data_IF_525448970572
#
_entry.id   IF_525448970572
#
_cell.length_a   1.000
_cell.length_b   1.000
_cell.length_c   1.000
_cell.angle_alpha   90.00
_cell.angle_beta   90.00
_cell.angle_gamma   90.00
#
_symmetry.space_group_name_H-M   'P 1'
#
loop_
_entity.id
_entity.type
_entity.pdbx_description
1 polymer ?
#
# COMPACT_ATOMS: atom_id res chain seq x y z
N UNK A 1 14.23 -21.95 -22.60
CA UNK A 1 13.06 -22.39 -22.37
C UNK A 1 12.77 -22.90 -21.60
N UNK A 2 11.93 -24.08 -20.78
CA UNK A 2 10.84 -23.69 -19.73
C UNK A 2 11.52 -23.98 -18.71
N UNK A 3 11.71 -23.58 -17.43
CA UNK A 3 12.18 -23.26 -16.57
C UNK A 3 13.35 -22.51 -16.00
N UNK A 4 13.84 -21.80 -17.58
CA UNK A 4 14.89 -20.50 -17.55
C UNK A 4 14.78 -19.39 -16.43
N UNK A 5 15.46 -19.09 -15.77
CA UNK A 5 15.89 -17.48 -15.39
C UNK A 5 15.37 -16.80 -16.61
N UNK A 6 14.92 -15.57 -16.25
CA UNK A 6 14.60 -14.64 -17.01
C UNK A 6 14.81 -13.32 -16.34
N UNK A 7 15.84 -12.23 -17.18
CA UNK A 7 16.06 -11.47 -16.57
C UNK A 7 15.22 -9.78 -17.14
N UNK A 8 14.94 -9.12 -16.30
CA UNK A 8 13.77 -8.20 -16.61
C UNK A 8 15.00 -7.23 -18.15
N UNK A 9 14.07 -7.01 -19.36
CA UNK A 9 14.39 -6.93 -20.47
C UNK A 9 15.38 -8.03 -21.19
N UNK A 10 15.49 -8.88 -20.77
CA UNK A 10 16.72 -10.10 -21.23
C UNK A 10 15.84 -10.78 -22.82
N UNK A 11 16.66 -10.72 -23.79
CA UNK A 11 16.24 -11.29 -24.90
C UNK A 11 15.51 -12.72 -25.00
N UNK A 12 14.22 -12.82 -25.43
CA UNK A 12 13.47 -13.80 -25.22
C UNK A 12 13.70 -14.51 -26.22
N UNK A 13 13.41 -13.96 -27.58
CA UNK A 13 13.33 -14.62 -29.20
C UNK A 13 13.25 -13.63 -29.81
N UNK A 14 13.54 -14.21 -31.22
CA UNK A 14 13.95 -13.27 -32.27
C UNK A 14 12.90 -13.13 -33.06
N UNK A 15 12.30 -12.42 -33.76
CA UNK A 15 11.01 -12.18 -35.09
C UNK A 15 11.25 -11.21 -36.20
N UNK A 16 10.84 -10.99 -37.04
CA UNK A 16 10.58 -10.74 -38.20
C UNK A 16 9.63 -9.67 -38.60
N UNK A 17 9.28 -8.39 -38.59
CA UNK A 17 7.96 -8.31 -39.44
C UNK A 17 8.05 -7.27 -40.38
N UNK A 18 6.82 -6.79 -41.09
CA UNK A 18 6.59 -6.22 -42.59
C UNK A 18 6.01 -4.80 -41.84
N UNK A 19 7.44 -3.70 -42.01
CA UNK A 19 6.90 -2.45 -42.20
C UNK A 19 7.32 -2.02 -43.66
N UNK A 20 6.44 -0.38 -43.51
CA UNK A 20 6.92 0.38 -45.17
C UNK A 20 8.42 0.94 -44.84
N UNK A 21 8.58 1.63 -45.29
CA UNK A 21 10.49 2.21 -45.06
C UNK A 21 10.56 3.37 -46.56
N UNK A 22 11.04 4.20 -46.30
CA UNK A 22 11.00 5.73 -47.40
C UNK A 22 12.67 5.11 -47.94
N UNK A 23 12.36 4.79 -49.05
CA UNK A 23 13.49 4.78 -49.61
C UNK A 23 13.58 5.60 -50.71
N UNK A 24 14.56 6.40 -51.05
CA UNK A 24 15.00 7.23 -52.16
C UNK A 24 15.05 6.49 -53.76
N UNK A 25 14.32 7.07 -54.77
CA UNK A 25 14.19 6.50 -55.59
C UNK A 25 14.91 7.19 -56.49
N UNK A 26 16.63 6.50 -56.76
CA UNK A 26 17.51 7.06 -57.84
C UNK A 26 16.98 7.88 -59.20
N UNK A 27 16.05 6.89 -59.85
CA UNK A 27 15.51 7.44 -60.79
C UNK A 27 14.23 8.98 -60.85
N UNK A 28 13.53 9.14 -59.80
CA UNK A 28 12.28 10.06 -59.54
C UNK A 28 13.27 10.74 -58.61
N UNK A 29 14.19 10.99 -57.98
CA UNK A 29 14.03 11.77 -57.07
C UNK A 29 13.29 12.01 -56.07
N UNK A 30 12.18 10.80 -55.38
CA UNK A 30 11.16 11.02 -54.68
C UNK A 30 11.81 9.66 -53.57
N UNK A 31 11.25 9.75 -52.45
CA UNK A 31 10.81 9.69 -51.55
C UNK A 31 10.10 8.17 -51.96
N UNK A 32 10.06 6.62 -51.83
CA UNK A 32 8.52 5.65 -52.02
C UNK A 32 8.65 5.11 -50.85
N UNK A 33 7.35 4.57 -50.56
CA UNK A 33 7.30 3.30 -49.13
C UNK A 33 7.72 2.44 -49.69
N UNK A 34 8.53 1.56 -49.12
CA UNK A 34 8.73 0.25 -49.71
C UNK A 34 8.44 -0.38 -48.43
N UNK A 35 7.72 -1.78 -49.05
CA UNK A 35 7.23 -2.53 -47.54
C UNK A 35 8.91 -4.03 -47.80
N UNK A 36 9.55 -3.37 -46.05
CA UNK A 36 10.71 -4.31 -46.34
C UNK A 36 10.18 -5.57 -44.89
N UNK A 37 10.58 -6.45 -44.87
CA UNK A 37 11.32 -7.98 -43.09
C UNK A 37 12.31 -7.07 -42.58
N UNK A 38 11.68 -6.32 -41.67
CA UNK A 38 13.24 -6.05 -40.39
C UNK A 38 13.02 -6.80 -39.38
N UNK A 39 14.11 -7.51 -39.21
CA UNK A 39 14.53 -7.91 -38.06
C UNK A 39 14.26 -7.69 -36.65
N UNK A 40 14.18 -8.05 -35.42
CA UNK A 40 14.18 -7.14 -34.13
C UNK A 40 13.81 -8.36 -33.10
N UNK A 41 14.06 -8.17 -31.46
CA UNK A 41 13.79 -8.89 -30.34
C UNK A 41 12.95 -8.82 -29.80
N UNK A 42 12.08 -9.84 -29.47
CA UNK A 42 11.32 -9.53 -28.53
C UNK A 42 11.91 -9.63 -27.19
N UNK A 43 11.50 -8.91 -25.85
CA UNK A 43 12.75 -8.85 -24.39
C UNK A 43 11.04 -8.97 -23.55
N UNK A 44 11.95 -9.28 -22.52
CA UNK A 44 11.51 -9.91 -21.13
C UNK A 44 10.52 -8.60 -20.84
N UNK A 45 9.07 -8.25 -20.00
CA UNK A 45 8.95 -7.29 -19.34
C UNK A 45 8.86 -7.75 -18.06
N UNK A 46 8.97 -8.79 -17.64
CA UNK A 46 9.28 -9.24 -15.96
C UNK A 46 10.60 -10.50 -15.77
N UNK A 47 11.20 -10.19 -14.80
CA UNK A 47 12.41 -10.66 -14.21
C UNK A 47 11.59 -12.47 -13.32
N UNK A 48 11.93 -13.30 -13.59
CA UNK A 48 11.51 -14.66 -13.13
C UNK A 48 12.02 -15.72 -13.68
N UNK A 49 11.03 -16.73 -13.70
CA UNK A 49 11.14 -17.91 -14.11
C UNK A 49 10.31 -18.25 -15.45
N UNK A 50 10.39 -18.52 -16.29
CA UNK A 50 9.76 -18.88 -17.94
C UNK A 50 9.24 -19.84 -17.19
N UNK A 51 7.98 -20.39 -17.27
CA UNK A 51 7.24 -21.60 -17.04
C UNK A 51 6.28 -22.29 -18.24
N UNK A 52 6.34 -21.27 -19.29
CA UNK A 52 5.22 -21.78 -20.69
C UNK A 52 6.15 -21.35 -21.91
N UNK A 53 5.77 -21.54 -22.75
CA UNK A 53 5.50 -20.94 -23.92
C UNK A 53 4.28 -21.25 -24.89
N UNK A 54 3.87 -19.99 -25.30
CA UNK A 54 2.43 -19.96 -26.15
C UNK A 54 2.74 -20.14 -27.46
N UNK A 55 4.05 -20.03 -28.41
CA UNK A 55 4.28 -19.92 -29.28
C UNK A 55 5.58 -21.08 -29.84
N UNK A 56 5.67 -21.71 -31.38
CA UNK A 56 6.38 -22.25 -31.79
C UNK A 56 7.28 -21.52 -32.92
N UNK A 57 8.67 -22.19 -33.20
CA UNK A 57 9.07 -21.62 -34.18
C UNK A 57 8.72 -21.35 -35.53
N UNK A 58 8.58 -20.52 -36.25
CA UNK A 58 7.89 -20.02 -37.79
C UNK A 58 6.60 -19.58 -37.78
N UNK A 59 5.89 -19.57 -36.55
CA UNK A 59 4.57 -19.25 -36.49
C UNK A 59 4.30 -17.98 -36.62
N UNK A 60 3.10 -17.42 -36.88
CA UNK A 60 2.86 -16.28 -38.21
C UNK A 60 2.00 -15.88 -36.87
N UNK A 61 2.41 -14.41 -36.24
CA UNK A 61 1.48 -13.68 -35.30
C UNK A 61 0.51 -12.80 -36.39
N UNK A 62 -0.77 -12.81 -36.16
CA UNK A 62 -1.55 -12.21 -37.53
C UNK A 62 -2.35 -11.23 -36.55
N UNK A 63 -2.50 -10.77 -34.86
CA UNK A 63 -3.33 -10.04 -34.35
C UNK A 63 -2.52 -9.40 -32.96
N UNK A 64 -3.16 -8.61 -32.79
CA UNK A 64 -2.24 -8.38 -31.21
C UNK A 64 -2.87 -8.96 -29.78
N UNK A 65 -2.43 -8.96 -28.88
CA UNK A 65 -2.68 -9.26 -27.79
C UNK A 65 -2.86 -11.42 -27.52
N UNK A 66 -1.97 -11.85 -28.56
CA UNK A 66 -1.62 -12.98 -28.59
C UNK A 66 -0.44 -13.37 -27.51
N UNK A 67 -1.26 -14.30 -26.63
CA UNK A 67 -0.34 -14.86 -25.66
C UNK A 67 1.40 -15.40 -25.93
N UNK A 68 2.33 -14.74 -25.59
CA UNK A 68 4.04 -15.11 -26.38
C UNK A 68 4.37 -16.31 -25.52
N UNK A 69 4.18 -16.02 -24.03
CA UNK A 69 5.11 -16.76 -22.88
C UNK A 69 4.57 -16.12 -21.68
N UNK A 70 4.41 -17.29 -20.43
CA UNK A 70 4.13 -17.45 -18.81
C UNK A 70 5.50 -17.50 -18.40
N UNK A 71 5.92 -15.60 -17.69
CA UNK A 71 6.80 -15.72 -16.52
C UNK A 71 6.00 -15.61 -15.07
N UNK A 72 6.81 -17.05 -14.21
CA UNK A 72 6.48 -16.09 -12.82
C UNK A 72 7.27 -15.77 -12.38
N UNK A 73 7.18 -13.99 -12.06
CA UNK A 73 7.83 -13.01 -11.73
C UNK A 73 8.49 -13.84 -10.12
N UNK A 74 9.59 -13.09 -10.22
CA UNK A 74 10.80 -13.90 -8.64
C UNK A 74 10.27 -13.19 -7.75
N UNK A 75 9.40 -11.78 -7.75
CA UNK A 75 8.77 -10.97 -6.66
C UNK A 75 7.73 -9.96 -6.73
N UNK A 76 6.69 -10.43 -6.49
CA UNK A 76 5.19 -9.72 -6.75
C UNK A 76 5.34 -8.13 -5.97
N UNK A 77 6.59 -7.63 -5.36
CA UNK A 77 6.33 -6.42 -5.19
C UNK A 77 4.96 -5.96 -4.48
N UNK A 78 4.86 -6.56 -3.71
CA UNK A 78 3.44 -6.67 -2.54
C UNK A 78 3.53 -5.86 -1.20
N UNK A 79 4.85 -5.15 -0.73
CA UNK A 79 5.30 -4.24 0.19
C UNK A 79 6.32 -4.17 -0.04
N UNK A 80 6.01 -2.04 0.14
CA UNK A 80 6.91 -1.42 -0.33
C UNK A 80 7.21 -0.10 0.74
N UNK A 81 8.64 -0.01 0.99
CA UNK A 81 8.85 0.53 2.69
C UNK A 81 10.03 1.87 1.40
N UNK A 82 9.54 3.24 1.57
CA UNK A 82 10.15 4.40 0.87
C UNK A 82 10.77 4.15 -0.46
N UNK A 83 10.03 3.70 -0.94
CA UNK A 83 10.39 3.52 -2.73
C UNK A 83 11.07 1.95 -2.58
N UNK A 84 11.35 1.39 -1.69
CA UNK A 84 12.07 -0.25 -2.02
C UNK A 84 11.05 -0.99 -1.65
N UNK A 85 11.03 -2.31 -2.55
CA UNK A 85 10.32 -3.58 -2.15
C UNK A 85 11.00 -4.16 -0.84
N UNK A 86 10.34 -4.81 -0.30
CA UNK A 86 10.89 -5.02 1.40
C UNK A 86 10.81 -6.55 0.87
N UNK A 87 10.42 -7.08 0.13
CA UNK A 87 11.09 -8.28 -0.31
C UNK A 87 12.46 -8.90 -1.13
N UNK A 88 12.49 -8.02 -2.18
CA UNK A 88 13.84 -8.10 -2.98
C UNK A 88 14.73 -6.83 -2.65
N UNK A 89 14.44 -5.63 -2.36
CA UNK A 89 14.77 -4.11 -1.87
C UNK A 89 15.19 -3.61 -3.33
N UNK A 90 14.77 -4.02 -4.21
CA UNK A 90 14.53 -3.35 -5.55
C UNK A 90 14.06 -1.68 -5.07
N UNK A 91 14.52 -0.71 -6.22
CA UNK A 91 13.80 0.42 -6.31
C UNK A 91 12.60 0.39 -7.20
N UNK A 92 11.54 0.56 -6.57
CA UNK A 92 10.23 0.89 -6.87
C UNK A 92 10.07 1.89 -8.30
N UNK A 93 10.74 2.82 -8.12
CA UNK A 93 10.49 3.75 -8.85
C UNK A 93 11.26 4.20 -10.68
N UNK A 94 12.13 2.72 -10.59
CA UNK A 94 12.95 2.95 -11.81
C UNK A 94 11.46 2.46 -13.35
N UNK A 95 11.69 2.88 -13.73
CA UNK A 95 11.23 2.81 -15.08
C UNK A 95 11.81 3.16 -16.35
N UNK A 96 11.37 1.40 -17.00
CA UNK A 96 12.63 1.44 -18.28
C UNK A 96 11.63 1.46 -19.39
N UNK A 97 11.60 1.79 -20.92
CA UNK A 97 11.28 2.04 -21.89
C UNK A 97 9.82 0.62 -22.13
N UNK A 98 10.54 -0.65 -21.43
CA UNK A 98 9.62 -1.93 -21.84
C UNK A 98 8.99 -2.12 -20.82
N UNK A 99 8.63 -0.46 -19.66
CA UNK A 99 7.66 -0.97 -18.21
C UNK A 99 6.05 -0.99 -18.93
N UNK A 100 5.49 -2.41 -18.59
CA UNK A 100 3.95 -1.59 -19.17
C UNK A 100 3.74 -1.21 -18.22
N UNK A 101 3.39 -1.73 -16.68
CA UNK A 101 2.66 -1.06 -15.64
C UNK A 101 4.24 -0.52 -14.93
N UNK A 102 3.98 0.63 -14.33
CA UNK A 102 5.03 1.44 -13.46
C UNK A 102 4.63 0.24 -11.79
N UNK A 103 6.17 0.03 -10.90
CA UNK A 103 6.35 -1.05 -10.07
C UNK A 103 5.37 -0.16 -9.29
N UNK A 104 5.75 1.39 -8.79
CA UNK A 104 5.32 1.66 -7.64
C UNK A 104 3.18 1.76 -7.60
N UNK A 105 2.86 1.33 -8.76
CA UNK A 105 1.32 0.86 -8.84
C UNK A 105 1.07 0.04 -7.94
N UNK A 106 1.88 -1.47 -7.93
CA UNK A 106 1.81 -2.45 -7.16
C UNK A 106 1.11 -2.32 -5.74
N UNK A 107 1.88 -1.64 -4.94
CA UNK A 107 1.23 -1.25 -3.51
C UNK A 107 0.99 0.10 -2.91
N UNK A 108 0.02 0.57 -2.73
CA UNK A 108 -0.73 1.59 -2.56
C UNK A 108 -1.48 1.57 -1.32
N UNK A 109 -1.49 0.86 -0.75
CA UNK A 109 -2.37 0.70 0.65
C UNK A 109 -1.59 1.13 1.85
N UNK A 110 -1.74 2.46 1.91
CA UNK A 110 -0.81 2.68 3.32
C UNK A 110 -1.51 1.96 4.54
N UNK A 111 -0.45 0.68 5.43
CA UNK A 111 -0.96 -0.06 6.40
C UNK A 111 -0.96 0.46 7.91
N UNK A 112 -0.13 1.48 7.63
CA UNK A 112 0.30 1.95 9.58
C UNK A 112 -0.10 3.39 9.37
N UNK A 113 -0.85 3.92 10.38
CA UNK A 113 -1.06 5.35 10.92
C UNK A 113 0.27 6.06 11.47
N UNK A 114 0.17 6.94 10.42
CA UNK A 114 1.54 7.66 11.41
C UNK A 114 2.77 7.58 10.34
N UNK A 115 3.48 6.62 9.46
CA UNK A 115 4.17 6.44 8.91
C UNK A 115 3.26 6.29 7.34
N UNK A 116 3.61 7.63 6.58
CA UNK A 116 3.17 7.33 5.11
C UNK A 116 4.15 6.65 3.99
N UNK A 117 5.20 6.08 4.32
CA UNK A 117 5.93 5.75 3.61
C UNK A 117 5.94 3.79 3.79
N UNK A 118 5.12 3.32 4.24
CA UNK A 118 4.70 2.13 4.58
C UNK A 118 3.71 1.58 3.02
N UNK A 119 3.92 1.11 2.21
CA UNK A 119 2.86 0.69 1.11
C UNK A 119 2.63 -0.49 0.79
N UNK A 120 1.37 -1.39 1.47
CA UNK A 120 1.15 -2.90 0.87
C UNK A 120 0.50 -3.13 -0.41
N UNK A 121 0.26 -3.94 -0.89
CA UNK A 121 -0.65 -4.59 -2.31
C UNK A 121 -2.27 -4.73 -1.64
N UNK A 122 -3.31 -4.36 -1.83
CA UNK A 122 -5.22 -4.59 -1.61
C UNK A 122 -4.72 -6.39 -0.60
N UNK A 123 -4.04 -6.99 -1.51
CA UNK A 123 -4.10 -8.80 -1.20
C UNK A 123 -3.03 -8.55 0.10
N UNK A 124 -2.17 -7.73 -0.11
CA UNK A 124 -0.99 -8.00 1.33
C UNK A 124 -1.98 -7.30 2.36
N UNK A 125 -2.40 -6.41 2.33
CA UNK A 125 -3.68 -5.69 3.45
C UNK A 125 -4.98 -6.81 3.71
N UNK A 126 -5.18 -7.17 2.64
CA UNK A 126 -6.59 -7.96 2.83
C UNK A 126 -6.61 -9.42 3.82
N UNK A 127 -5.03 -9.83 3.25
CA UNK A 127 -4.75 -11.35 4.22
C UNK A 127 -4.20 -10.38 5.82
N UNK A 128 -3.70 -9.65 6.01
CA UNK A 128 -3.15 -8.58 7.33
C UNK A 128 -4.94 -8.81 8.18
N UNK A 129 -5.83 -8.57 6.74
CA UNK A 129 -7.24 -8.40 7.94
C UNK A 129 -7.86 -9.71 8.31
N UNK A 130 -7.92 -10.37 7.64
CA UNK A 130 -8.41 -11.74 7.68
C UNK A 130 -7.32 -12.68 8.72
N UNK A 131 -6.35 -12.27 8.63
CA UNK A 131 -5.26 -12.93 10.62
C UNK A 131 -5.94 -12.44 11.05
N UNK A 132 -6.27 -10.67 11.51
CA UNK A 132 -6.98 -10.52 12.52
C UNK A 132 -8.05 -10.87 12.76
N UNK A 133 -9.02 -11.40 11.47
CA UNK A 133 -10.00 -11.86 11.82
C UNK A 133 -9.55 -13.14 12.68
N UNK A 134 -8.84 -14.00 12.03
CA UNK A 134 -8.77 -15.61 12.53
C UNK A 134 -8.40 -15.05 13.37
N UNK A 135 -7.69 -14.32 14.29
CA UNK A 135 -7.08 -14.46 15.66
C UNK A 135 -8.42 -13.88 16.92
N UNK A 136 -9.08 -13.01 16.50
CA UNK A 136 -10.46 -12.85 17.01
C UNK A 136 -11.03 -13.97 17.14
N UNK A 137 -11.79 -14.96 16.09
CA UNK A 137 -12.58 -15.86 15.92
C UNK A 137 -11.73 -16.81 16.23
N UNK A 138 -10.57 -17.60 17.14
CA UNK A 138 -9.79 -18.30 17.63
C UNK A 138 -10.00 -17.91 19.05
N UNK A 139 -9.64 -16.84 19.75
CA UNK A 139 -10.20 -16.80 20.64
C UNK A 139 -11.10 -15.90 21.48
N UNK A 140 -12.37 -16.37 20.11
CA UNK A 140 -13.70 -16.31 20.31
C UNK A 140 -14.27 -14.81 20.63
N UNK A 141 -13.52 -13.78 20.02
CA UNK A 141 -13.61 -12.44 20.57
C UNK A 141 -14.31 -11.63 19.21
N UNK A 142 -15.12 -10.62 19.44
CA UNK A 142 -15.68 -9.65 18.54
C UNK A 142 -14.85 -8.20 18.44
N UNK A 143 -14.87 -7.42 17.37
CA UNK A 143 -14.13 -6.08 17.34
C UNK A 143 -15.23 -5.13 17.89
N UNK A 144 -14.74 -4.24 18.78
CA UNK A 144 -15.49 -3.69 19.87
C UNK A 144 -14.73 -2.06 19.22
N UNK A 145 -15.72 -0.95 18.39
CA UNK A 145 -15.25 0.71 18.37
C UNK A 145 -15.81 0.93 19.48
N UNK A 146 -15.11 1.89 19.76
CA UNK A 146 -15.25 2.54 20.45
C UNK A 146 -14.97 3.97 20.76
N UNK A 147 -16.36 4.97 21.07
CA UNK A 147 -16.19 6.39 20.43
C UNK A 147 -15.68 6.81 22.66
N UNK A 148 -15.02 8.04 21.81
CA UNK A 148 -14.43 8.59 23.58
C UNK A 148 -15.26 9.50 23.84
N UNK A 149 -15.45 10.95 23.85
CA UNK A 149 -16.29 11.78 24.26
C UNK A 149 -17.56 11.71 24.43
N UNK A 150 -18.18 11.68 25.60
CA UNK A 150 -19.71 11.90 25.84
C UNK A 150 -19.92 10.09 25.52
N UNK A 151 -19.17 9.05 25.63
CA UNK A 151 -19.60 7.86 25.83
C UNK A 151 -18.68 6.88 26.55
N UNK A 152 -17.48 7.39 26.52
CA UNK A 152 -16.63 6.93 27.96
C UNK A 152 -16.15 7.79 28.39
N UNK A 153 -16.03 8.84 28.28
CA UNK A 153 -15.21 10.32 29.01
C UNK A 153 -15.89 11.50 28.68
N UNK A 154 -16.08 12.62 29.06
CA UNK A 154 -16.27 13.83 29.50
C UNK A 154 -15.02 14.99 29.21
N UNK A 155 -14.69 15.35 28.13
CA UNK A 155 -13.27 16.43 28.27
C UNK A 155 -14.29 17.83 28.65
N UNK A 156 -13.20 18.38 29.47
CA UNK A 156 -13.56 20.09 29.30
C UNK A 156 -12.03 20.86 29.92
N UNK A 157 -11.89 22.13 29.21
CA UNK A 157 -10.41 22.90 29.23
C UNK A 157 -11.01 23.91 30.00
N UNK A 158 -11.88 24.08 30.98
CA UNK A 158 -12.31 25.26 32.07
C UNK A 158 -11.52 24.91 33.60
N UNK A 159 -10.79 25.87 33.95
CA UNK A 159 -9.77 25.96 34.90
C UNK A 159 -10.43 25.75 36.07
N UNK A 160 -11.68 26.14 36.05
CA UNK A 160 -12.95 26.14 37.50
C UNK A 160 -12.85 25.08 38.06
N UNK A 161 -12.50 22.95 37.39
CA UNK A 161 -12.73 21.81 37.71
C UNK A 161 -11.50 21.87 38.51
N UNK A 162 -10.30 22.69 37.36
CA UNK A 162 -9.28 22.10 38.83
C UNK A 162 -9.38 23.11 40.64
N UNK A 163 -9.88 24.18 40.43
CA UNK A 163 -10.08 25.21 41.65
C UNK A 163 -11.30 24.03 42.03
N UNK A 164 -12.66 23.65 41.89
CA UNK A 164 -13.13 23.26 42.97
C UNK A 164 -12.46 21.46 43.35
N UNK A 165 -11.82 21.06 41.98
CA UNK A 165 -10.88 19.63 42.85
C UNK A 165 -10.20 19.97 44.18
N UNK A 166 -9.79 21.01 43.82
CA UNK A 166 -8.77 21.70 45.09
C UNK A 166 -9.43 22.14 47.10
N UNK A 167 -10.81 22.22 46.42
CA UNK A 167 -11.42 22.21 47.64
C UNK A 167 -12.48 21.45 48.28
N UNK A 168 -12.33 20.53 49.19
CA UNK A 168 -13.30 19.54 49.90
C UNK A 168 -14.68 19.93 49.91
N UNK A 169 -14.71 21.31 50.58
CA UNK A 169 -15.85 21.63 50.90
C UNK A 169 -17.02 22.22 49.68
N UNK A 170 -16.59 22.60 48.60
CA UNK A 170 -17.20 23.04 47.24
C UNK A 170 -18.41 21.55 46.95
N UNK A 171 -19.23 22.25 47.43
CA UNK A 171 -20.94 21.43 46.46
C UNK A 171 -20.14 20.54 45.51
N UNK A 172 -19.70 20.59 44.63
CA UNK A 172 -19.43 20.02 43.00
C UNK A 172 -18.01 19.29 43.79
N UNK A 173 -17.29 19.24 44.71
CA UNK A 173 -16.04 18.55 44.68
C UNK A 173 -16.45 17.01 44.79
N UNK A 174 -17.67 16.37 44.94
CA UNK A 174 -17.71 15.15 45.19
C UNK A 174 -17.90 14.30 43.52
N UNK A 175 -18.15 15.17 42.49
CA UNK A 175 -18.37 15.33 41.10
C UNK A 175 -16.55 15.33 40.40
N UNK A 176 -15.95 16.50 40.66
CA UNK A 176 -15.14 16.60 40.52
C UNK A 176 -13.95 15.60 41.17
N UNK A 177 -13.70 15.25 42.06
CA UNK A 177 -12.60 14.26 43.07
C UNK A 177 -11.52 13.76 42.17
N UNK A 178 -12.33 12.67 41.18
CA UNK A 178 -11.82 11.71 40.52
C UNK A 178 -11.14 12.34 38.98
N UNK A 179 -11.34 13.55 38.62
CA UNK A 179 -11.07 13.85 37.23
C UNK A 179 -9.92 13.81 36.89
N UNK A 180 -9.21 13.28 35.79
CA UNK A 180 -8.07 13.34 35.72
C UNK A 180 -7.12 14.45 34.52
N UNK A 181 -6.17 15.02 34.63
CA UNK A 181 -6.08 16.60 34.08
C UNK A 181 -4.86 16.01 33.28
N UNK A 182 -4.32 16.60 31.74
CA UNK A 182 -2.97 16.77 31.21
C UNK A 182 -3.21 17.40 30.08
N UNK A 183 -1.91 17.91 29.70
CA UNK A 183 -1.78 19.62 28.96
C UNK A 183 -1.28 19.06 27.28
N UNK A 184 -1.68 19.31 26.60
CA UNK A 184 -1.30 19.15 25.03
C UNK A 184 -0.66 20.02 24.98
N UNK A 185 0.61 19.97 23.74
CA UNK A 185 1.36 21.41 23.71
C UNK A 185 0.96 21.35 22.07
N UNK A 186 0.24 22.42 21.38
CA UNK A 186 0.16 22.41 20.38
C UNK A 186 1.50 22.98 19.16
N UNK A 187 2.05 22.01 17.90
CA UNK A 187 2.40 22.38 17.27
C UNK A 187 2.64 23.76 16.69
N UNK A 188 3.04 24.76 17.08
CA UNK A 188 3.05 25.99 16.36
C UNK A 188 3.64 26.77 16.78
N UNK A 189 4.18 27.92 16.75
CA UNK A 189 5.22 28.81 17.28
C UNK A 189 4.51 29.73 18.10
N UNK A 190 5.09 29.52 19.53
CA UNK A 190 4.50 30.65 20.55
C UNK A 190 3.22 29.56 21.07
N UNK A 191 3.13 28.74 21.01
CA UNK A 191 2.15 27.68 21.48
C UNK A 191 2.11 27.39 23.16
N UNK A 192 1.02 27.93 23.65
CA UNK A 192 0.55 27.76 24.97
C UNK A 192 -0.26 26.38 25.39
N UNK A 193 0.37 25.40 25.81
CA UNK A 193 -0.30 24.28 26.70
C UNK A 193 -1.51 24.56 27.10
N UNK A 194 -2.67 23.56 26.66
CA UNK A 194 -3.77 23.79 26.95
C UNK A 194 -3.91 22.57 27.94
N UNK A 195 -4.62 22.75 29.42
CA UNK A 195 -5.22 21.94 30.07
C UNK A 195 -6.55 21.12 29.77
N UNK A 196 -6.63 20.10 29.71
CA UNK A 196 -7.71 18.75 29.72
C UNK A 196 -8.06 18.56 30.96
N UNK A 197 -9.82 18.28 31.30
CA UNK A 197 -9.83 18.12 32.41
C UNK A 197 -10.75 16.91 32.18
N UNK A 198 -10.36 15.74 32.40
CA UNK A 198 -11.22 14.10 31.67
C UNK A 198 -11.89 13.71 33.12
N UNK A 199 -13.04 13.44 33.18
CA UNK A 199 -14.47 12.94 33.81
C UNK A 199 -14.37 11.41 32.69
N UNK A 200 -13.64 10.16 33.54
CA UNK A 200 -14.32 9.24 33.45
C UNK A 200 -15.67 8.55 33.51
N UNK A 201 -16.01 7.76 32.87
CA UNK A 201 -17.49 7.72 33.44
C UNK A 201 -17.53 6.56 34.27
N UNK A 202 -18.75 6.42 34.91
CA UNK A 202 -18.75 6.00 35.86
C UNK A 202 -18.61 4.22 36.19
N UNK A 203 -17.61 3.61 36.84
CA UNK A 203 -17.67 2.35 36.36
C UNK A 203 -16.61 1.64 34.97
N UNK A 204 -15.84 2.71 34.23
CA UNK A 204 -15.62 2.44 33.18
C UNK A 204 -14.20 1.47 33.11
N UNK A 205 -13.39 1.32 34.21
CA UNK A 205 -12.76 0.15 34.84
C UNK A 205 -13.00 -1.19 34.61
N UNK A 206 -14.23 -0.93 35.36
CA UNK A 206 -15.23 -2.69 35.26
C UNK A 206 -15.57 -3.39 33.39
N UNK A 207 -16.26 -2.27 33.33
CA UNK A 207 -16.46 -1.87 31.71
C UNK A 207 -15.64 -2.95 30.79
N UNK A 208 -14.40 -1.71 30.75
CA UNK A 208 -13.91 -2.33 29.98
C UNK A 208 -12.72 -3.45 30.05
N UNK A 209 -12.32 -3.69 31.21
CA UNK A 209 -11.95 -5.09 31.88
C UNK A 209 -13.39 -6.33 31.93
N UNK A 210 -14.39 -6.37 32.03
CA UNK A 210 -15.23 -7.12 31.49
C UNK A 210 -15.12 -7.47 29.56
N UNK A 211 -15.40 -6.31 29.41
CA UNK A 211 -15.61 -6.49 27.85
C UNK A 211 -14.62 -6.83 26.81
N UNK A 212 -13.13 -6.47 27.82
CA UNK A 212 -11.21 -6.88 26.80
C UNK A 212 -12.09 -8.87 26.66
N UNK A 213 -12.61 -9.81 27.60
CA UNK A 213 -12.98 -10.59 27.46
C UNK A 213 -13.70 -11.20 25.98
N UNK A 214 -14.90 -10.54 26.02
CA UNK A 214 -15.33 -11.10 24.95
C UNK A 214 -15.51 -10.30 23.69
N UNK A 215 -14.46 -8.94 23.29
CA UNK A 215 -13.92 -8.14 22.78
C UNK A 215 -12.46 -7.86 22.72
#
# INVERSE_FOLDING_TARGET
>A
KPQDQVDYNAPLFAYQYKTKVLEGDEETRENKLVERMCPSTFESTAEGTLTAWHISEGRVISRPGVPLADVEEACKHGVQFGNLCADCGKDMTTVTYNTITRDTARATVNAVHGHTSLLVSRAEASKSDEEAKRRLLSSRKLSLVVDLDQTIIQATVDPTVAEWQKDPQNPNYPAVKDVRAFQLVDDGPGARGCWYYIKLRPGLEEFLSTISKYY
#
